data_IF_751452350619
#
_entry.id   IF_751452350619
#
_cell.length_a   1.000
_cell.length_b   1.000
_cell.length_c   1.000
_cell.angle_alpha   90.00
_cell.angle_beta   90.00
_cell.angle_gamma   90.00
#
_symmetry.space_group_name_H-M   'P 1'
#
loop_
_entity.id
_entity.type
_entity.pdbx_description
1 polymer ?
#
# COMPACT_ATOMS: atom_id res chain seq x y z
N UNK A 1 11.42 -54.69 24.30
CA UNK A 1 12.29 -54.06 24.08
C UNK A 1 12.43 -52.77 22.62
N UNK A 2 12.35 -53.76 21.78
CA UNK A 2 12.42 -53.02 20.11
C UNK A 2 10.75 -51.95 19.87
N UNK A 3 9.77 -51.99 20.45
CA UNK A 3 8.43 -51.51 20.62
C UNK A 3 8.79 -50.28 21.43
N UNK A 4 9.63 -50.33 22.15
CA UNK A 4 9.38 -48.90 23.65
C UNK A 4 10.63 -47.86 22.77
N UNK A 5 11.86 -48.64 22.07
CA UNK A 5 12.66 -48.20 21.14
C UNK A 5 11.76 -47.10 20.27
N UNK A 6 11.23 -47.95 19.22
CA UNK A 6 10.46 -47.48 18.09
C UNK A 6 9.82 -46.02 18.72
N UNK A 7 9.06 -46.24 19.61
CA UNK A 7 7.91 -45.32 20.21
C UNK A 7 8.71 -43.80 20.66
N UNK A 8 9.94 -44.21 21.40
CA UNK A 8 10.81 -42.88 21.75
C UNK A 8 11.70 -41.93 20.72
N UNK A 9 11.92 -43.28 19.81
CA UNK A 9 12.68 -42.82 18.67
C UNK A 9 11.50 -41.39 17.71
N UNK A 10 9.76 -41.82 17.17
CA UNK A 10 8.85 -40.99 16.93
C UNK A 10 8.53 -40.15 17.50
N UNK A 11 8.64 -40.07 19.11
CA UNK A 11 8.28 -38.92 19.62
C UNK A 11 9.73 -38.01 19.77
N UNK A 12 10.16 -37.84 19.66
CA UNK A 12 12.06 -37.60 20.00
C UNK A 12 11.79 -36.76 18.67
N UNK A 13 11.74 -37.44 17.00
CA UNK A 13 11.35 -37.09 16.34
C UNK A 13 10.33 -36.40 16.14
N UNK A 14 9.16 -36.27 16.42
CA UNK A 14 8.20 -35.38 16.83
C UNK A 14 8.59 -34.05 17.44
N UNK A 15 9.08 -34.04 18.24
CA UNK A 15 9.14 -33.03 19.61
C UNK A 15 10.11 -32.06 18.37
N UNK A 16 11.32 -32.70 17.81
CA UNK A 16 12.41 -32.04 16.94
C UNK A 16 11.85 -31.46 15.79
N UNK A 17 10.75 -32.11 15.01
CA UNK A 17 10.06 -31.36 14.27
C UNK A 17 9.01 -30.11 14.52
N UNK A 18 7.99 -30.67 15.67
CA UNK A 18 7.55 -29.51 16.41
C UNK A 18 8.49 -28.27 16.62
N UNK A 19 9.76 -28.10 17.23
CA UNK A 19 10.39 -26.92 17.49
C UNK A 19 11.12 -26.58 16.06
N UNK A 20 11.49 -27.51 15.09
CA UNK A 20 11.96 -26.42 13.83
C UNK A 20 10.82 -26.00 13.14
N UNK A 21 9.97 -26.09 13.39
CA UNK A 21 9.00 -25.57 12.12
C UNK A 21 8.44 -24.11 11.97
N UNK A 22 9.03 -23.61 13.97
CA UNK A 22 9.04 -22.17 13.61
C UNK A 22 9.63 -21.31 13.17
N UNK A 23 10.77 -22.10 12.82
CA UNK A 23 11.97 -21.91 12.68
C UNK A 23 11.86 -21.87 10.78
N UNK A 24 11.39 -22.60 10.68
CA UNK A 24 10.83 -23.11 8.76
C UNK A 24 9.85 -22.05 8.96
N UNK A 25 9.04 -21.23 9.75
CA UNK A 25 8.00 -20.18 9.32
C UNK A 25 8.60 -18.82 8.77
N UNK A 26 9.75 -19.11 9.67
CA UNK A 26 11.12 -17.55 9.18
C UNK A 26 11.11 -17.69 7.54
N UNK A 27 11.43 -18.25 7.67
CA UNK A 27 11.34 -18.50 5.70
C UNK A 27 10.46 -18.38 4.55
N UNK A 28 9.13 -17.74 5.49
CA UNK A 28 8.21 -18.06 4.14
C UNK A 28 8.29 -16.56 3.90
N UNK A 29 7.51 -16.43 2.78
CA UNK A 29 7.82 -15.05 2.31
C UNK A 29 6.53 -14.12 2.91
N UNK A 30 7.16 -12.46 2.84
CA UNK A 30 5.90 -11.84 4.05
C UNK A 30 4.41 -11.77 3.08
N UNK A 31 3.74 -11.73 3.61
CA UNK A 31 2.11 -11.42 3.28
C UNK A 31 1.17 -11.24 3.53
N UNK A 32 0.22 -10.73 3.11
CA UNK A 32 -0.71 -10.11 3.99
C UNK A 32 -1.43 -10.57 5.49
N UNK A 33 -1.07 -10.36 6.59
CA UNK A 33 -1.73 -11.44 7.95
C UNK A 33 -3.04 -10.30 8.53
N UNK A 34 -3.48 -10.17 9.32
CA UNK A 34 -4.80 -10.00 10.27
C UNK A 34 -4.65 -8.36 9.75
N UNK A 35 -6.42 -8.44 9.78
CA UNK A 35 -6.81 -6.73 9.51
C UNK A 35 -6.46 -6.28 11.15
N UNK A 36 -5.62 -4.68 10.93
CA UNK A 36 -5.42 -4.12 12.40
C UNK A 36 -6.71 -2.73 12.19
N UNK A 37 -6.48 -2.61 10.97
CA UNK A 37 -7.19 -1.06 11.04
C UNK A 37 -7.93 -0.95 9.87
N UNK A 38 -9.62 -0.76 9.86
CA UNK A 38 -10.22 0.10 8.49
C UNK A 38 -10.49 1.31 8.81
N UNK A 39 -10.38 2.01 7.51
CA UNK A 39 -11.15 3.63 7.23
C UNK A 39 -11.40 3.56 6.31
N UNK A 40 -12.53 4.02 6.38
CA UNK A 40 -13.90 4.59 4.90
C UNK A 40 -14.24 5.57 4.69
N UNK A 41 -14.10 6.23 3.40
CA UNK A 41 -15.12 7.45 3.31
C UNK A 41 -15.37 7.45 1.67
N UNK A 42 -16.22 7.91 1.52
CA UNK A 42 -17.39 8.73 0.02
C UNK A 42 -17.18 9.63 -0.21
N UNK A 43 -17.65 9.68 -1.26
CA UNK A 43 -18.61 10.56 -2.32
C UNK A 43 -20.06 10.19 -2.30
N UNK A 44 -20.70 10.77 -3.23
CA UNK A 44 -22.40 10.53 -3.55
C UNK A 44 -22.48 9.08 -4.46
N UNK A 45 -21.23 9.01 -5.73
CA UNK A 45 -21.34 7.69 -6.59
C UNK A 45 -20.56 6.36 -5.90
N UNK A 46 -19.39 6.40 -4.88
CA UNK A 46 -18.81 5.34 -4.61
C UNK A 46 -18.26 5.66 -3.02
N UNK A 47 -17.74 4.66 -2.88
CA UNK A 47 -17.20 4.58 -1.33
C UNK A 47 -15.50 4.50 -1.56
N UNK A 48 -14.35 4.50 -0.52
CA UNK A 48 -12.86 4.05 -0.61
C UNK A 48 -12.96 3.38 0.57
N UNK A 49 -12.11 2.35 0.91
CA UNK A 49 -11.79 1.81 2.15
C UNK A 49 -10.16 1.83 1.95
N UNK A 50 -9.57 1.71 3.28
CA UNK A 50 -8.42 1.53 3.78
C UNK A 50 -8.32 0.12 4.62
N UNK A 51 -7.76 -0.75 4.01
CA UNK A 51 -7.47 -1.66 5.22
C UNK A 51 -6.28 -1.74 5.70
N UNK A 52 -5.66 -2.17 6.97
CA UNK A 52 -4.20 -2.23 7.06
C UNK A 52 -4.09 -3.55 8.11
N UNK A 53 -3.05 -4.37 7.07
CA UNK A 53 -3.13 -5.35 7.42
C UNK A 53 -1.82 -5.69 8.46
N UNK A 54 -1.16 -6.57 9.51
CA UNK A 54 -0.08 -6.60 9.73
C UNK A 54 0.50 -7.57 8.73
N UNK A 55 2.02 -7.51 8.52
CA UNK A 55 2.81 -8.74 7.80
C UNK A 55 3.00 -9.82 8.28
N UNK A 56 2.38 -10.91 7.93
CA UNK A 56 2.80 -12.25 8.26
C UNK A 56 4.25 -12.77 7.72
N UNK A 57 4.72 -13.49 8.64
CA UNK A 57 5.87 -13.97 7.14
C UNK A 57 7.31 -12.74 7.31
N UNK A 58 7.02 -11.63 8.38
CA UNK A 58 7.78 -10.42 8.15
C UNK A 58 9.46 -10.51 8.97
N UNK A 59 9.57 -11.22 9.57
CA UNK A 59 10.66 -11.71 10.48
C UNK A 59 10.76 -11.16 11.95
N UNK A 60 11.76 -10.13 12.35
CA UNK A 60 12.25 -9.80 13.31
C UNK A 60 11.71 -8.04 13.55
N UNK A 61 11.00 -7.72 12.70
CA UNK A 61 10.69 -6.49 12.24
C UNK A 61 9.75 -6.31 11.08
N UNK A 62 8.30 -6.96 11.63
CA UNK A 62 7.28 -6.94 10.47
C UNK A 62 6.78 -5.65 10.36
N UNK A 63 6.27 -5.41 8.95
CA UNK A 63 5.86 -4.62 8.34
C UNK A 63 4.19 -4.38 8.24
N UNK A 64 3.49 -3.63 7.03
CA UNK A 64 2.20 -3.65 6.99
C UNK A 64 2.10 -3.69 5.93
N UNK A 65 0.69 -4.33 5.36
CA UNK A 65 0.28 -3.86 3.86
C UNK A 65 -0.83 -2.95 4.16
N UNK A 66 -1.26 -2.15 3.31
CA UNK A 66 -2.11 -1.36 2.91
C UNK A 66 -3.18 -1.82 1.84
N UNK A 67 -4.50 -1.98 2.18
CA UNK A 67 -5.13 -2.22 0.92
C UNK A 67 -5.80 -1.10 0.39
N UNK A 68 -6.03 -0.56 -0.27
CA UNK A 68 -7.28 0.21 -0.81
C UNK A 68 -7.94 -0.07 -2.15
N UNK A 69 -9.54 -0.28 -1.62
CA UNK A 69 -10.45 -0.67 -2.28
C UNK A 69 -11.88 0.20 -2.37
N UNK A 70 -11.94 -0.06 -3.59
CA UNK A 70 -13.11 0.87 -3.99
C UNK A 70 -14.96 -0.14 -4.29
N UNK A 71 -15.81 0.66 -3.65
CA UNK A 71 -17.34 0.06 -3.70
C UNK A 71 -18.21 0.97 -4.21
N UNK A 72 -19.03 0.55 -5.02
CA UNK A 72 -20.36 1.75 -5.44
C UNK A 72 -20.69 1.68 -4.65
N UNK A 73 -21.40 3.02 -4.05
CA UNK A 73 -22.44 3.49 -2.81
C UNK A 73 -23.47 2.75 -2.32
N UNK A 74 -24.31 1.96 -3.17
CA UNK A 74 -25.01 1.10 -3.28
C UNK A 74 -24.77 -0.35 -2.25
N UNK A 75 -23.50 -0.93 -3.00
CA UNK A 75 -23.06 -1.65 -2.95
C UNK A 75 -21.59 -2.51 -2.03
N UNK A 76 -21.97 -3.85 -1.78
CA UNK A 76 -20.80 -4.11 -0.34
C UNK A 76 -19.71 -4.77 -1.47
N UNK A 77 -19.87 -5.13 -2.63
CA UNK A 77 -18.90 -5.58 -3.29
C UNK A 77 -17.66 -4.60 -3.46
N UNK A 78 -16.65 -4.73 -2.47
CA UNK A 78 -15.52 -3.83 -2.67
C UNK A 78 -14.32 -4.79 -3.42
N UNK A 79 -13.95 -4.06 -4.44
CA UNK A 79 -12.81 -4.11 -5.65
C UNK A 79 -11.28 -3.75 -5.64
N UNK A 80 -10.45 -4.35 -5.22
CA UNK A 80 -8.97 -3.60 -4.48
C UNK A 80 -8.36 -2.60 -6.19
N UNK A 81 -8.36 -1.43 -5.73
CA UNK A 81 -7.24 -0.43 -6.34
C UNK A 81 -5.75 -0.99 -6.19
N UNK A 82 -5.64 -1.12 -5.30
CA UNK A 82 -4.10 -1.27 -5.14
C UNK A 82 -3.72 -1.11 -3.61
N UNK A 83 -2.24 -2.18 -3.18
CA UNK A 83 -1.40 -2.69 -2.04
C UNK A 83 -0.72 -2.06 -2.32
N UNK A 84 -0.16 -1.64 -0.86
CA UNK A 84 1.22 -1.40 -0.53
C UNK A 84 1.75 -1.90 0.54
N UNK A 85 2.72 -2.43 0.52
CA UNK A 85 3.94 -2.58 1.69
C UNK A 85 4.54 -1.42 2.00
N UNK A 86 4.79 -1.36 3.21
CA UNK A 86 5.19 -0.54 4.16
C UNK A 86 6.06 -1.27 5.25
N UNK A 87 7.47 -1.09 5.43
CA UNK A 87 8.38 -1.85 6.31
C UNK A 87 7.99 -1.30 7.53
N UNK A 88 8.11 0.30 7.96
CA UNK A 88 8.11 1.20 8.91
C UNK A 88 6.09 1.55 8.74
N UNK A 89 5.63 0.53 9.63
CA UNK A 89 4.24 0.66 9.52
C UNK A 89 3.65 1.94 10.16
N UNK A 90 2.71 3.19 9.77
CA UNK A 90 2.29 4.37 9.91
C UNK A 90 0.40 3.98 9.69
N UNK A 91 -0.42 4.78 10.74
CA UNK A 91 -1.64 4.55 11.07
C UNK A 91 -2.09 5.30 9.71
N UNK A 92 -3.01 4.85 9.11
CA UNK A 92 -3.72 4.61 8.00
C UNK A 92 -3.72 6.71 7.73
N UNK A 93 -2.88 6.82 6.97
CA UNK A 93 -3.03 8.82 6.57
C UNK A 93 -3.97 8.89 5.64
N UNK A 94 -5.47 9.44 6.62
CA UNK A 94 -7.08 9.94 5.95
C UNK A 94 -6.56 10.84 4.58
N UNK A 95 -5.68 11.74 5.11
CA UNK A 95 -5.22 12.70 3.74
C UNK A 95 -5.43 12.18 2.49
N UNK A 96 -4.90 11.08 1.89
CA UNK A 96 -4.33 10.53 1.20
C UNK A 96 -5.56 10.24 -0.24
N UNK A 97 -6.53 10.08 0.70
CA UNK A 97 -7.86 9.76 -0.03
C UNK A 97 -8.63 10.81 -0.37
N UNK A 98 -8.96 11.41 -2.00
CA UNK A 98 -9.73 12.42 -2.37
C UNK A 98 -10.46 12.54 -3.07
N UNK A 99 -11.03 13.41 -3.06
CA UNK A 99 -12.93 12.82 -3.86
C UNK A 99 -12.58 14.92 -4.61
N UNK A 100 -12.45 14.66 -6.09
CA UNK A 100 -11.84 16.11 -6.89
C UNK A 100 -13.55 16.38 -7.42
N UNK A 101 -14.63 15.19 -8.04
CA UNK A 101 -15.56 15.19 -7.98
C UNK A 101 -16.56 14.15 -7.98
N UNK A 102 -17.28 14.07 -8.35
CA UNK A 102 -18.21 12.83 -8.40
C UNK A 102 -17.74 11.70 -9.45
N UNK A 103 -16.80 12.20 -10.50
CA UNK A 103 -15.95 11.43 -11.43
C UNK A 103 -14.70 10.71 -11.01
N UNK A 104 -14.16 11.68 -10.56
CA UNK A 104 -12.58 12.03 -10.24
C UNK A 104 -12.32 12.21 -8.42
N UNK A 105 -11.54 10.67 -8.37
CA UNK A 105 -10.70 10.89 -7.28
C UNK A 105 -9.88 10.06 -7.26
N UNK A 106 -8.44 10.21 -6.48
CA UNK A 106 -7.32 9.44 -6.44
C UNK A 106 -6.76 9.50 -4.98
N UNK A 107 -5.97 8.21 -4.64
CA UNK A 107 -6.00 7.49 -3.53
C UNK A 107 -3.93 7.63 -3.66
N UNK A 108 -3.25 7.64 -3.05
CA UNK A 108 -1.93 7.68 -2.40
C UNK A 108 -1.49 7.16 -1.54
N UNK A 109 -0.01 6.14 -1.45
CA UNK A 109 0.32 5.88 -0.32
C UNK A 109 1.82 5.72 -0.42
N UNK A 110 3.09 6.30 0.03
CA UNK A 110 4.27 6.44 -0.14
C UNK A 110 4.25 6.80 -1.60
N UNK A 111 5.40 6.11 -2.21
CA UNK A 111 5.33 6.83 -3.89
C UNK A 111 4.20 6.16 -4.95
N UNK A 112 3.41 5.73 -4.11
CA UNK A 112 1.81 4.73 -5.16
C UNK A 112 1.37 5.51 -5.20
N UNK A 113 0.22 6.15 -6.42
CA UNK A 113 -1.23 6.62 -6.56
C UNK A 113 -2.00 5.95 -7.11
N UNK A 114 -3.15 6.21 -7.15
CA UNK A 114 -4.54 5.24 -7.98
C UNK A 114 -4.91 6.84 -8.27
N UNK A 115 -5.97 6.66 -9.86
CA UNK A 115 -6.38 7.98 -10.13
C UNK A 115 -7.68 7.36 -10.77
N UNK A 116 -9.20 7.23 -10.47
CA UNK A 116 -10.06 7.20 -11.08
C UNK A 116 -10.96 8.62 -11.88
N UNK A 117 -10.93 8.19 -13.56
CA UNK A 117 -12.03 9.74 -14.01
C UNK A 117 -13.55 8.93 -14.17
N UNK A 118 -13.88 8.18 -13.95
CA UNK A 118 -14.99 7.28 -14.81
C UNK A 118 -16.04 6.56 -13.29
N UNK A 119 -16.00 7.33 -12.47
CA UNK A 119 -16.73 7.27 -11.15
C UNK A 119 -15.99 6.33 -10.15
N UNK A 120 -15.05 5.36 -10.22
CA UNK A 120 -14.10 4.63 -9.80
C UNK A 120 -14.21 3.38 -10.72
N UNK A 121 -15.39 3.37 -11.52
CA UNK A 121 -14.91 2.41 -12.50
C UNK A 121 -13.96 1.52 -12.97
N UNK A 122 -13.25 1.99 -13.04
CA UNK A 122 -11.67 1.50 -13.63
C UNK A 122 -10.63 2.82 -12.34
N UNK A 123 -9.62 2.41 -12.46
CA UNK A 123 -8.22 3.31 -11.40
C UNK A 123 -7.06 2.73 -12.25
N UNK A 124 -6.53 3.80 -13.06
CA UNK A 124 -4.87 3.55 -12.99
C UNK A 124 -4.25 3.76 -11.60
N UNK A 125 -3.27 2.99 -11.48
CA UNK A 125 -2.16 3.09 -10.57
C UNK A 125 -1.14 3.31 -11.04
N UNK A 126 0.02 4.02 -10.72
CA UNK A 126 1.14 4.28 -11.24
C UNK A 126 2.67 4.85 -9.73
N UNK A 127 3.52 4.83 -10.36
CA UNK A 127 4.02 4.87 -9.02
C UNK A 127 5.42 6.11 -9.74
N UNK A 128 5.62 6.98 -8.41
CA UNK A 128 6.17 8.31 -8.82
C UNK A 128 7.99 8.30 -9.40
N UNK A 129 8.41 7.28 -9.05
CA UNK A 129 9.76 6.51 -9.76
C UNK A 129 9.74 6.96 -11.11
N UNK A 130 8.52 6.21 -12.13
CA UNK A 130 8.78 6.49 -13.07
C UNK A 130 8.58 7.42 -14.14
N UNK A 131 8.06 9.18 -13.36
CA UNK A 131 8.55 9.81 -13.87
C UNK A 131 9.49 10.91 -13.02
N UNK A 132 10.66 9.81 -12.60
CA UNK A 132 11.42 10.98 -11.82
C UNK A 132 12.38 10.43 -12.39
N UNK A 133 13.87 11.14 -13.09
CA UNK A 133 15.32 11.18 -13.46
C UNK A 133 15.83 9.53 -12.66
N UNK A 134 16.62 8.68 -13.19
CA UNK A 134 17.14 7.41 -12.23
C UNK A 134 18.15 7.60 -11.39
N UNK A 135 18.79 8.87 -11.28
CA UNK A 135 19.21 9.06 -10.11
C UNK A 135 18.47 9.71 -8.72
N UNK A 136 17.30 10.06 -8.91
CA UNK A 136 16.71 10.40 -7.73
C UNK A 136 15.75 9.47 -7.86
N UNK A 137 15.81 9.30 -5.97
CA UNK A 137 15.29 8.54 -5.64
C UNK A 137 14.20 8.76 -4.09
N UNK A 138 13.02 7.97 -4.46
CA UNK A 138 11.75 7.81 -3.69
C UNK A 138 12.27 6.93 -2.39
N UNK A 139 11.91 7.57 -1.32
CA UNK A 139 11.51 6.51 0.10
C UNK A 139 10.30 6.52 0.62
N UNK A 140 9.95 5.62 1.52
CA UNK A 140 8.67 5.78 2.55
C UNK A 140 7.91 7.48 2.33
N UNK A 141 7.42 8.01 2.13
CA UNK A 141 6.73 8.94 2.67
C UNK A 141 7.02 9.90 1.19
N UNK A 142 7.67 9.42 0.22
CA UNK A 142 8.10 10.39 -0.77
C UNK A 142 7.08 11.24 -1.54
N UNK A 143 5.38 11.11 -1.58
CA UNK A 143 4.33 11.37 -1.95
C UNK A 143 3.97 12.52 -0.55
N UNK A 144 4.26 13.54 -0.34
CA UNK A 144 3.95 14.34 0.89
C UNK A 144 2.57 14.98 1.01
N UNK A 145 2.05 15.41 -0.33
CA UNK A 145 0.67 16.11 -0.82
C UNK A 145 0.19 15.20 -2.82
N UNK A 146 -0.71 15.39 -2.38
CA UNK A 146 -0.76 14.93 -4.00
C UNK A 146 -2.38 15.77 -4.42
N UNK A 147 -2.35 16.74 -5.18
CA UNK A 147 -3.97 17.34 -5.43
C UNK A 147 -4.05 16.98 -6.85
N UNK A 148 -5.51 16.69 -7.35
CA UNK A 148 -5.54 16.32 -8.79
C UNK A 148 -7.00 16.94 -8.80
N UNK A 149 -7.64 17.76 -9.39
CA UNK A 149 -8.21 18.88 -9.95
C UNK A 149 -9.49 18.05 -10.89
N UNK A 150 -10.97 18.21 -10.69
CA UNK A 150 -11.56 17.58 -11.72
C UNK A 150 -11.49 18.02 -13.44
N UNK A 151 -10.64 18.96 -13.43
CA UNK A 151 -10.00 19.53 -15.00
C UNK A 151 -9.34 18.43 -15.39
N UNK A 152 -8.35 17.66 -14.53
CA UNK A 152 -7.28 17.18 -14.87
C UNK A 152 -6.01 18.20 -14.50
N UNK A 153 -5.79 19.43 -14.02
CA UNK A 153 -5.07 19.83 -13.70
C UNK A 153 -4.19 19.27 -12.59
N UNK A 154 -3.26 19.57 -11.70
CA UNK A 154 -2.98 18.57 -10.49
C UNK A 154 -1.17 19.23 -10.25
N UNK A 155 -0.91 19.14 -8.63
CA UNK A 155 0.54 18.93 -8.13
C UNK A 155 0.75 17.80 -7.31
N UNK A 156 1.69 17.08 -7.33
CA UNK A 156 2.34 16.41 -6.26
C UNK A 156 3.52 17.14 -5.51
N UNK A 157 4.07 16.68 -4.49
CA UNK A 157 5.37 17.69 -3.58
C UNK A 157 5.57 15.73 -3.16
N UNK A 158 6.91 16.14 -3.48
CA UNK A 158 7.71 14.55 -3.75
C UNK A 158 8.89 15.30 -2.78
N UNK A 159 9.29 14.37 -1.50
CA UNK A 159 10.17 14.22 -0.64
C UNK A 159 11.27 12.91 -1.42
N UNK A 160 12.23 13.75 -1.93
CA UNK A 160 13.45 13.15 -2.64
C UNK A 160 14.35 12.90 -1.99
N UNK A 161 15.23 11.96 -1.97
CA UNK A 161 16.96 11.82 -0.91
C UNK A 161 18.02 12.72 -1.49
N UNK A 162 17.56 12.99 -2.93
CA UNK A 162 18.77 14.25 -3.81
C UNK A 162 17.94 15.26 -3.70
N UNK A 163 16.89 15.75 -3.27
CA UNK A 163 16.52 17.05 -2.70
C UNK A 163 17.52 17.42 -1.64
N UNK A 164 17.67 19.18 -1.37
CA UNK A 164 18.42 19.76 -0.21
C UNK A 164 17.20 19.12 1.01
N UNK A 165 17.72 19.03 1.96
CA UNK A 165 16.36 18.55 3.16
C UNK A 165 15.11 19.45 3.06
N UNK A 166 15.27 20.59 2.79
CA UNK A 166 14.30 21.47 2.94
C UNK A 166 13.47 22.02 1.46
N UNK A 167 13.76 21.34 0.65
CA UNK A 167 12.99 21.24 -0.88
C UNK A 167 12.22 19.95 -1.18
N UNK A 168 10.88 20.73 -1.07
CA UNK A 168 10.30 19.49 -1.98
C UNK A 168 10.16 19.74 -3.78
N UNK A 169 10.48 18.56 -4.32
CA UNK A 169 10.50 18.64 -5.73
C UNK A 169 8.74 18.79 -5.80
N UNK A 170 8.45 19.79 -6.76
CA UNK A 170 7.04 20.06 -7.21
C UNK A 170 7.05 19.82 -8.64
N UNK A 171 6.25 18.67 -8.64
CA UNK A 171 5.75 18.02 -10.40
C UNK A 171 4.03 18.56 -10.64
N UNK A 172 3.92 19.09 -11.62
CA UNK A 172 1.84 19.52 -12.14
C UNK A 172 2.39 18.37 -13.35
N UNK A 173 0.69 18.22 -13.56
CA UNK A 173 0.11 17.49 -14.24
C UNK A 173 -0.96 17.98 -15.15
N UNK A 174 -1.57 17.69 -16.24
CA UNK A 174 -2.21 18.82 -16.93
C UNK A 174 -3.56 17.52 -17.60
N UNK A 175 -3.27 16.06 -17.17
CA UNK A 175 -3.93 15.03 -17.63
C UNK A 175 -4.43 13.70 -16.71
N UNK A 176 -4.89 14.22 -15.56
CA UNK A 176 -4.73 13.60 -14.13
C UNK A 176 -3.79 12.83 -13.42
N UNK A 177 -2.72 12.98 -13.69
CA UNK A 177 -1.58 12.66 -13.63
C UNK A 177 -0.58 11.68 -14.94
N UNK A 178 -1.28 11.29 -15.94
CA UNK A 178 -0.57 10.10 -16.53
C UNK A 178 0.55 10.52 -16.68
N UNK A 179 0.89 12.26 -16.83
CA UNK A 179 2.52 12.81 -16.85
C UNK A 179 2.47 13.69 -16.05
N UNK A 180 3.95 13.49 -15.57
CA UNK A 180 4.14 14.73 -14.66
C UNK A 180 4.92 15.05 -15.49
N UNK A 181 5.34 16.91 -14.90
CA UNK A 181 6.25 17.81 -15.66
C UNK A 181 6.97 18.13 -14.07
N UNK A 182 8.16 18.61 -14.24
CA UNK A 182 8.70 19.74 -13.06
C UNK A 182 7.65 21.00 -12.85
N UNK A 183 7.82 22.12 -11.98
CA UNK A 183 6.99 22.97 -11.72
C UNK A 183 8.15 24.33 -12.30
#
# INVERSE_FOLDING_TARGET
MKRIIAVLAICIGIVFFIKALPILMLFLPPSKGEMLETWETANTPFRIRVDRHAEANGGFVPGAYYVFQFAAADSDQWREIMTFRHDDPVDIPREQVRFASEQVAYVSMSWMYAVTTDGGNSWRVSKMWDFLPKDERCLYGCIEDLRIDANGTGEVRLNIIASPKDRLKILETNDFGKTWREK
#
